data_IF_017558464440
#
_entry.id   IF_017558464440
#
_cell.length_a   1.000
_cell.length_b   1.000
_cell.length_c   1.000
_cell.angle_alpha   90.00
_cell.angle_beta   90.00
_cell.angle_gamma   90.00
#
_symmetry.space_group_name_H-M   'P 1'
#
loop_
_entity.id
_entity.type
_entity.pdbx_description
1 polymer ?
#
# COMPACT_ATOMS: atom_id res chain seq x y z
N UNK A 1 18.93 57.37 -22.38
CA UNK A 1 18.66 56.53 -23.42
C UNK A 1 18.22 55.15 -23.55
N UNK A 2 17.32 54.80 -24.21
CA UNK A 2 17.27 53.72 -24.99
C UNK A 2 17.57 52.32 -24.36
N UNK A 3 16.49 51.62 -23.10
CA UNK A 3 16.11 50.68 -24.24
C UNK A 3 16.49 49.55 -25.10
N UNK A 4 16.48 48.34 -24.93
CA UNK A 4 16.83 46.88 -25.35
C UNK A 4 18.13 46.76 -24.98
N UNK A 5 17.92 45.48 -24.12
CA UNK A 5 17.25 43.87 -24.69
C UNK A 5 16.94 43.30 -23.60
N UNK A 6 15.82 42.80 -23.50
CA UNK A 6 14.84 41.83 -23.70
C UNK A 6 15.47 40.19 -24.09
N UNK A 7 15.14 39.36 -23.36
CA UNK A 7 15.00 38.28 -23.91
C UNK A 7 16.50 37.83 -23.03
N UNK A 8 16.23 36.37 -22.32
CA UNK A 8 16.04 35.14 -22.09
C UNK A 8 15.57 34.63 -21.01
N UNK A 9 14.58 33.73 -21.02
CA UNK A 9 13.54 32.82 -21.30
C UNK A 9 15.04 31.79 -20.00
N UNK A 10 13.81 31.91 -19.02
CA UNK A 10 14.50 30.79 -17.85
C UNK A 10 12.61 30.31 -17.16
N UNK A 11 12.28 29.33 -17.80
CA UNK A 11 11.71 28.12 -17.61
C UNK A 11 10.52 28.75 -16.32
N UNK A 12 9.32 28.90 -16.82
CA UNK A 12 8.65 28.80 -16.05
C UNK A 12 7.52 27.46 -16.67
N UNK A 13 8.42 26.26 -17.35
CA UNK A 13 7.57 25.44 -17.72
C UNK A 13 7.29 24.91 -16.89
N UNK A 14 5.88 24.89 -16.45
CA UNK A 14 4.11 24.19 -16.05
C UNK A 14 4.74 23.14 -17.28
N UNK A 15 5.42 22.05 -16.50
CA UNK A 15 4.61 20.99 -17.10
C UNK A 15 3.73 20.73 -16.26
N UNK A 16 1.91 20.57 -17.73
CA UNK A 16 1.38 19.80 -16.92
C UNK A 16 1.82 18.47 -16.83
N UNK A 17 1.96 18.27 -15.95
CA UNK A 17 2.21 16.91 -14.72
C UNK A 17 1.13 15.88 -15.74
N UNK A 18 1.83 15.07 -16.76
CA UNK A 18 1.15 14.11 -17.21
C UNK A 18 0.39 13.14 -16.25
N UNK A 19 -1.01 13.63 -15.80
CA UNK A 19 -1.71 12.38 -15.21
C UNK A 19 -1.88 11.23 -16.32
N UNK A 20 -1.18 10.18 -16.09
CA UNK A 20 -0.84 9.28 -17.39
C UNK A 20 -2.39 8.49 -16.28
N UNK A 21 -3.31 8.61 -17.07
CA UNK A 21 -4.55 7.44 -17.76
C UNK A 21 -4.17 5.98 -16.84
N UNK A 22 -4.64 5.87 -15.47
CA UNK A 22 -4.11 4.41 -14.95
C UNK A 22 -4.49 3.45 -15.52
N UNK A 23 -4.11 2.54 -16.20
CA UNK A 23 -4.57 0.76 -16.68
C UNK A 23 -5.63 1.04 -16.16
N UNK A 24 -6.74 -0.10 -16.87
CA UNK A 24 -8.06 -0.84 -16.14
C UNK A 24 -7.37 -1.48 -14.87
N UNK A 25 -6.01 -2.38 -15.33
CA UNK A 25 -5.32 -3.33 -14.50
C UNK A 25 -4.81 -2.32 -13.47
N UNK A 26 -4.33 -1.43 -13.31
CA UNK A 26 -3.48 -0.49 -11.91
C UNK A 26 -5.21 -0.47 -11.16
N UNK A 27 -5.92 0.47 -11.56
CA UNK A 27 -7.31 1.21 -11.20
C UNK A 27 -8.04 -0.47 -10.24
N UNK A 28 -7.73 -1.67 -11.17
CA UNK A 28 -8.37 -2.75 -10.30
C UNK A 28 -7.16 -2.92 -9.01
N UNK A 29 -6.20 -3.25 -9.69
CA UNK A 29 -5.53 -3.15 -8.26
C UNK A 29 -5.31 -2.98 -7.28
N UNK A 30 -5.71 -1.25 -7.54
CA UNK A 30 -5.58 -0.25 -6.40
C UNK A 30 -7.12 -0.85 -5.15
N UNK A 31 -8.22 -0.81 -6.15
CA UNK A 31 -9.56 -1.34 -5.30
C UNK A 31 -9.39 -2.65 -5.05
N UNK A 32 -9.03 -3.32 -5.16
CA UNK A 32 -8.66 -5.01 -4.44
C UNK A 32 -7.66 -4.78 -3.20
N UNK A 33 -6.72 -4.18 -3.44
CA UNK A 33 -5.69 -4.22 -2.45
C UNK A 33 -6.77 -3.40 -0.80
N UNK A 34 -7.22 -2.33 -1.90
CA UNK A 34 -7.95 -1.30 -0.51
C UNK A 34 -9.00 -1.56 0.24
N UNK A 35 -9.81 -2.82 -0.52
CA UNK A 35 -10.66 -3.53 0.15
C UNK A 35 -10.70 -5.00 0.67
N UNK A 36 -9.79 -5.36 1.15
CA UNK A 36 -9.11 -6.65 1.28
C UNK A 36 -10.61 -7.39 1.62
N UNK A 37 -11.40 -6.97 2.35
CA UNK A 37 -12.57 -7.76 2.98
C UNK A 37 -13.38 -8.28 2.14
N UNK A 38 -13.13 -8.00 0.75
CA UNK A 38 -14.09 -8.88 0.11
C UNK A 38 -13.45 -10.24 -1.00
N UNK A 39 -12.04 -10.15 -0.41
CA UNK A 39 -11.14 -11.64 -1.72
C UNK A 39 -11.19 -12.52 -0.39
N UNK A 40 -11.35 -12.66 0.60
CA UNK A 40 -11.87 -13.78 1.66
C UNK A 40 -12.00 -13.87 2.92
N UNK A 41 -13.05 -13.51 3.56
CA UNK A 41 -13.71 -13.40 5.14
C UNK A 41 -13.24 -14.27 6.10
N UNK A 42 -12.85 -15.72 5.88
CA UNK A 42 -12.41 -16.38 7.06
C UNK A 42 -10.67 -16.25 6.78
N UNK A 43 -9.99 -15.73 5.63
CA UNK A 43 -8.32 -15.62 5.60
C UNK A 43 -8.65 -13.94 6.66
N UNK A 44 -9.59 -13.01 6.00
CA UNK A 44 -9.26 -12.37 6.81
C UNK A 44 -9.34 -12.40 8.42
N UNK A 45 -10.62 -12.67 8.53
CA UNK A 45 -10.84 -12.96 10.26
C UNK A 45 -10.34 -14.26 10.96
N UNK A 46 -9.29 -15.12 10.32
CA UNK A 46 -8.13 -15.85 10.66
C UNK A 46 -6.84 -14.32 10.86
N UNK A 47 -6.36 -13.75 10.33
CA UNK A 47 -5.74 -12.56 10.21
C UNK A 47 -5.90 -11.80 11.39
N UNK A 48 -7.08 -11.31 11.42
CA UNK A 48 -7.80 -10.20 12.53
C UNK A 48 -7.49 -10.59 13.66
N UNK A 49 -8.05 -12.18 14.05
CA UNK A 49 -8.03 -12.86 15.15
C UNK A 49 -6.11 -12.97 15.65
N UNK A 50 -5.63 -12.99 14.99
CA UNK A 50 -3.93 -13.84 15.19
C UNK A 50 -3.33 -11.83 15.73
N UNK A 51 -3.71 -11.07 14.92
CA UNK A 51 -3.16 -9.70 14.76
C UNK A 51 -3.40 -9.36 16.16
N UNK A 52 -4.74 -9.23 16.54
CA UNK A 52 -5.21 -9.12 17.95
C UNK A 52 -4.39 -9.95 19.05
N UNK A 53 -4.57 -10.98 18.81
CA UNK A 53 -3.73 -11.69 20.07
C UNK A 53 -2.68 -11.04 20.16
N UNK A 54 -1.30 -11.09 18.94
CA UNK A 54 -0.21 -10.61 19.32
C UNK A 54 -0.19 -9.08 20.00
N UNK A 55 -1.28 -8.11 19.70
CA UNK A 55 -1.69 -6.75 20.15
C UNK A 55 -1.68 -7.15 21.88
N UNK A 56 -2.87 -7.99 22.43
CA UNK A 56 -2.65 -8.10 23.75
C UNK A 56 -1.59 -9.01 24.24
N UNK A 57 -0.55 -9.62 23.60
CA UNK A 57 0.08 -10.28 24.13
C UNK A 57 1.17 -9.08 24.75
N UNK A 58 1.33 -8.55 23.54
CA UNK A 58 2.05 -6.89 23.28
C UNK A 58 1.93 -6.63 24.61
N UNK A 59 0.97 -6.58 24.76
CA UNK A 59 0.13 -5.00 25.91
C UNK A 59 0.59 -5.70 27.27
N UNK A 60 0.06 -6.90 27.40
CA UNK A 60 0.27 -8.09 28.82
C UNK A 60 2.16 -8.06 29.25
N UNK A 61 2.96 -8.48 28.02
CA UNK A 61 4.49 -8.60 28.08
C UNK A 61 4.85 -6.96 28.85
N UNK A 62 5.22 -7.35 30.21
CA UNK A 62 6.47 -6.75 31.00
C UNK A 62 7.60 -6.32 30.08
N UNK A 63 8.73 -7.74 29.84
CA UNK A 63 10.00 -7.58 29.38
C UNK A 63 10.25 -7.15 28.30
N UNK A 64 11.33 -6.06 28.06
CA UNK A 64 11.44 -5.30 26.15
C UNK A 64 11.91 -6.57 25.32
N UNK A 65 12.55 -7.56 25.69
CA UNK A 65 13.22 -8.48 24.48
C UNK A 65 11.48 -9.49 24.13
N UNK A 66 10.79 -9.17 24.79
CA UNK A 66 9.47 -10.12 24.54
C UNK A 66 8.85 -9.44 23.73
N UNK A 67 8.77 -8.17 24.31
CA UNK A 67 7.08 -6.88 23.18
C UNK A 67 8.40 -6.43 21.76
N UNK A 68 9.94 -6.60 22.03
CA UNK A 68 10.19 -7.05 20.70
C UNK A 68 10.28 -7.84 19.85
N UNK A 69 10.45 -8.94 20.35
CA UNK A 69 9.73 -10.38 19.85
C UNK A 69 8.18 -10.29 18.82
N UNK A 70 7.68 -9.86 20.15
CA UNK A 70 5.79 -9.77 19.28
C UNK A 70 5.79 -8.58 18.45
N UNK A 71 6.50 -7.30 18.71
CA UNK A 71 6.39 -6.44 17.67
C UNK A 71 6.66 -6.83 16.03
N UNK A 72 8.31 -7.93 15.80
CA UNK A 72 8.60 -8.88 14.62
C UNK A 72 7.56 -9.48 14.44
N UNK A 73 7.00 -10.50 15.12
CA UNK A 73 6.13 -11.27 14.71
C UNK A 73 4.88 -10.60 14.16
N UNK A 74 4.37 -9.15 14.75
CA UNK A 74 2.74 -8.33 14.32
C UNK A 74 3.40 -7.97 12.79
N UNK A 75 4.68 -7.17 12.61
CA UNK A 75 5.05 -7.22 11.45
C UNK A 75 5.52 -7.98 10.35
N UNK A 76 5.41 -9.21 10.74
CA UNK A 76 6.09 -10.83 9.59
C UNK A 76 4.35 -10.91 9.51
N UNK A 77 3.01 -11.14 10.34
CA UNK A 77 1.80 -11.18 9.85
C UNK A 77 1.33 -10.46 9.14
N UNK A 78 1.43 -8.76 9.16
CA UNK A 78 0.81 -7.83 8.33
C UNK A 78 1.41 -8.09 6.66
N UNK A 79 3.04 -8.17 6.67
CA UNK A 79 3.88 -8.83 5.43
C UNK A 79 2.77 -9.69 4.79
N UNK A 80 2.86 -11.05 5.59
CA UNK A 80 2.26 -11.83 5.11
C UNK A 80 0.52 -11.98 4.29
N UNK A 81 0.41 -11.06 5.06
CA UNK A 81 -1.40 -11.14 5.28
C UNK A 81 -1.20 -10.08 3.33
N UNK A 82 -0.55 -8.74 3.00
CA UNK A 82 -0.25 -7.80 2.54
C UNK A 82 -0.45 -9.08 1.34
N UNK A 83 0.86 -9.81 1.51
CA UNK A 83 1.35 -10.86 0.15
C UNK A 83 -0.07 -11.41 -0.56
N UNK A 84 -0.04 -12.16 0.45
CA UNK A 84 -1.79 -12.90 0.28
C UNK A 84 -2.54 -12.30 -0.19
N UNK A 85 -3.35 -11.31 -0.07
CA UNK A 85 -4.22 -10.16 -0.69
C UNK A 85 -3.33 -10.12 -2.29
N UNK A 86 -2.39 -9.10 -2.37
CA UNK A 86 -1.77 -9.12 -3.32
C UNK A 86 -2.03 -9.97 -4.17
N UNK A 87 -0.93 -11.37 -3.91
CA UNK A 87 -1.47 -12.57 -4.64
C UNK A 87 -2.81 -12.71 -5.27
N UNK A 88 -3.67 -12.61 -4.40
CA UNK A 88 -5.19 -12.68 -4.97
C UNK A 88 -5.70 -11.91 -5.98
N UNK A 89 -5.11 -10.06 -5.49
CA UNK A 89 -5.63 -9.23 -6.49
C UNK A 89 -5.06 -9.23 -7.88
N UNK A 90 -3.75 -9.56 -7.99
CA UNK A 90 -2.85 -9.99 -9.32
C UNK A 90 -3.80 -11.22 -9.96
N UNK A 91 -4.36 -12.43 -9.47
CA UNK A 91 -5.15 -13.40 -10.20
C UNK A 91 -6.33 -12.82 -10.36
N UNK A 92 -6.96 -11.83 -10.10
CA UNK A 92 -8.22 -11.13 -10.08
C UNK A 92 -8.28 -10.34 -11.35
N UNK A 93 -7.15 -9.67 -11.71
CA UNK A 93 -6.72 -8.60 -11.97
C UNK A 93 -6.01 -8.54 -13.31
N UNK A 94 -6.10 -10.20 -13.56
CA UNK A 94 -4.99 -10.41 -14.34
C UNK A 94 -6.00 -10.53 -15.88
N UNK A 95 -7.66 -10.87 -15.65
CA UNK A 95 -8.34 -10.15 -16.89
C UNK A 95 -8.35 -8.95 -17.47
N UNK A 96 -7.62 -7.92 -16.87
CA UNK A 96 -7.21 -6.84 -17.58
C UNK A 96 -5.85 -6.26 -18.07
N UNK A 97 -5.95 -6.87 -19.50
CA UNK A 97 -4.37 -6.15 -20.49
C UNK A 97 -4.25 -5.27 -19.70
N UNK A 98 -2.37 -4.94 -19.51
CA UNK A 98 -1.51 -3.95 -19.07
C UNK A 98 -1.90 -2.80 -20.17
#
# INVERSE_FOLDING_TARGET
MKKYLMYLFLVASVAPGLAQAQSRREMCMEKCTAEPGMLNTARQQAHDAKLKQLQDQKAAATDPQVKKQLAEQEEAELEKYQTAVEKVCKHICSAFPQ
#
